data_IF_775015716353
#
_entry.id   IF_775015716353
#
_cell.length_a   1.000
_cell.length_b   1.000
_cell.length_c   1.000
_cell.angle_alpha   90.00
_cell.angle_beta   90.00
_cell.angle_gamma   90.00
#
_symmetry.space_group_name_H-M   'P 1'
#
loop_
_entity.id
_entity.type
_entity.pdbx_description
1 polymer ?
#
# COMPACT_ATOMS: atom_id res chain seq x y z
N UNK A 1 0.74 -35.93 -22.23
CA UNK A 1 0.40 -34.59 -22.54
C UNK A 1 -0.21 -34.06 -22.04
N UNK A 2 -0.36 -33.24 -20.76
CA UNK A 2 -1.47 -32.59 -19.91
C UNK A 2 -1.86 -31.17 -20.78
N UNK A 3 -3.06 -31.70 -21.13
CA UNK A 3 -3.94 -30.25 -21.59
C UNK A 3 -3.86 -29.25 -21.28
N UNK A 4 -3.50 -28.60 -22.19
CA UNK A 4 -3.04 -27.11 -22.08
C UNK A 4 -4.53 -26.00 -21.70
N UNK A 5 -4.78 -25.81 -20.64
CA UNK A 5 -5.88 -24.92 -20.81
C UNK A 5 -5.56 -23.32 -20.94
N UNK A 6 -5.79 -22.90 -21.76
CA UNK A 6 -5.67 -21.37 -22.35
C UNK A 6 -5.70 -20.36 -21.96
N UNK A 7 -6.46 -20.36 -20.53
CA UNK A 7 -6.77 -19.34 -19.26
C UNK A 7 -5.30 -19.73 -18.57
N UNK A 8 -4.57 -18.74 -18.61
CA UNK A 8 -3.73 -18.22 -17.37
C UNK A 8 -3.76 -18.18 -16.12
N UNK A 9 -3.20 -18.91 -15.33
CA UNK A 9 -3.44 -18.76 -13.98
C UNK A 9 -3.80 -17.72 -12.77
N UNK A 10 -4.19 -17.84 -11.84
CA UNK A 10 -4.61 -16.88 -10.96
C UNK A 10 -3.15 -16.35 -10.65
N UNK A 11 -2.60 -14.82 -10.70
CA UNK A 11 -1.57 -14.28 -10.38
C UNK A 11 -1.31 -14.42 -8.61
N UNK A 12 -0.41 -14.37 -7.87
CA UNK A 12 -0.47 -14.16 -6.52
C UNK A 12 0.43 -12.75 -6.70
N UNK A 13 -0.26 -11.97 -5.66
CA UNK A 13 -0.14 -10.32 -5.34
C UNK A 13 -0.60 -10.25 -4.24
N UNK A 14 0.88 -9.54 -3.18
CA UNK A 14 1.16 -9.46 -1.99
C UNK A 14 2.14 -8.10 -1.92
N UNK A 15 1.75 -7.45 -0.44
CA UNK A 15 2.55 -5.98 -1.00
C UNK A 15 3.52 -6.47 1.02
N UNK A 16 4.79 -5.55 0.80
CA UNK A 16 5.13 -5.54 2.22
C UNK A 16 5.54 -4.08 2.31
N UNK A 17 5.29 -3.94 3.75
CA UNK A 17 5.57 -2.46 3.92
C UNK A 17 7.42 -2.34 3.78
N UNK A 18 7.46 -1.58 3.49
CA UNK A 18 9.07 -1.01 3.06
C UNK A 18 9.42 0.44 4.53
N UNK A 19 10.49 0.71 4.17
CA UNK A 19 10.77 2.12 5.55
C UNK A 19 9.55 3.20 5.64
N UNK A 20 9.43 3.58 6.49
CA UNK A 20 9.02 5.28 6.83
C UNK A 20 9.80 5.86 6.66
N UNK A 21 9.78 6.69 5.59
CA UNK A 21 10.78 7.47 6.04
C UNK A 21 10.64 8.95 6.32
N UNK A 22 9.56 9.62 6.12
CA UNK A 22 8.92 10.67 7.67
C UNK A 22 7.45 10.08 7.95
N UNK A 23 7.29 10.60 9.39
CA UNK A 23 6.07 10.27 10.19
C UNK A 23 6.34 11.84 11.15
N UNK A 24 5.56 12.98 10.61
CA UNK A 24 6.17 14.15 11.53
C UNK A 24 4.45 14.64 12.10
N UNK A 25 4.29 15.03 13.09
CA UNK A 25 2.98 15.52 13.56
C UNK A 25 3.46 16.97 14.40
N UNK A 26 3.06 17.87 13.52
CA UNK A 26 3.32 19.12 14.19
C UNK A 26 1.76 19.71 14.80
N UNK A 27 1.93 21.40 15.20
CA UNK A 27 0.59 21.69 15.62
C UNK A 27 0.90 23.07 14.16
N UNK A 28 -0.14 23.52 13.99
CA UNK A 28 -0.45 24.45 12.69
C UNK A 28 -1.68 24.60 12.76
N UNK A 29 -2.03 25.33 11.33
CA UNK A 29 -2.83 25.90 10.89
C UNK A 29 -3.30 25.08 9.45
N UNK A 30 -4.77 25.15 9.23
CA UNK A 30 -4.72 24.89 7.52
C UNK A 30 -4.97 25.27 6.75
N UNK A 31 -5.38 25.14 5.79
CA UNK A 31 -6.00 26.13 4.50
C UNK A 31 -6.96 26.62 4.55
N UNK A 32 -7.59 26.81 5.51
CA UNK A 32 -9.20 27.40 6.07
C UNK A 32 -9.12 28.08 7.76
N UNK A 33 -7.90 28.54 7.92
CA UNK A 33 -7.56 29.14 9.36
C UNK A 33 -7.61 28.25 10.39
N UNK A 34 -8.21 26.75 10.51
CA UNK A 34 -8.26 25.92 11.52
C UNK A 34 -7.34 25.69 12.07
N UNK A 35 -7.18 25.93 13.34
CA UNK A 35 -6.16 25.43 14.39
C UNK A 35 -6.27 23.47 14.88
N UNK A 36 -4.92 22.78 14.17
CA UNK A 36 -4.76 21.34 14.05
C UNK A 36 -3.55 20.90 13.99
N UNK A 37 -3.30 19.59 14.34
CA UNK A 37 -1.69 18.50 13.69
C UNK A 37 -2.58 18.53 12.30
N UNK A 38 -0.90 18.69 11.84
CA UNK A 38 -0.31 18.65 10.36
C UNK A 38 0.57 17.45 10.41
N UNK A 39 0.20 16.40 9.61
CA UNK A 39 0.70 14.95 9.54
C UNK A 39 1.67 15.20 8.37
N UNK A 40 3.19 15.32 8.04
CA UNK A 40 3.82 14.82 6.94
C UNK A 40 4.19 13.34 7.35
N UNK A 41 3.73 12.48 6.09
CA UNK A 41 3.82 11.12 5.92
C UNK A 41 4.60 10.83 4.69
N UNK A 42 5.43 9.76 4.52
CA UNK A 42 6.36 9.43 3.69
C UNK A 42 6.24 7.63 3.96
N UNK A 43 5.82 6.78 3.38
CA UNK A 43 6.32 5.16 3.09
C UNK A 43 6.46 4.72 1.89
N UNK A 44 7.88 3.87 1.96
CA UNK A 44 7.93 3.18 0.60
C UNK A 44 7.31 1.91 0.71
N UNK A 45 6.62 1.15 -0.48
CA UNK A 45 6.10 -0.11 0.01
C UNK A 45 6.61 -0.76 -1.51
N UNK A 46 6.14 -2.81 -1.52
CA UNK A 46 6.27 -3.35 -2.50
C UNK A 46 5.62 -3.94 -2.36
N UNK A 47 5.53 -3.85 -4.05
CA UNK A 47 4.52 -4.97 -4.82
C UNK A 47 4.99 -5.63 -5.26
N UNK A 48 4.38 -7.23 -4.07
CA UNK A 48 5.55 -8.24 -5.07
C UNK A 48 4.48 -9.16 -6.21
N UNK A 49 4.58 -9.17 -7.48
CA UNK A 49 3.88 -9.58 -8.23
C UNK A 49 4.79 -11.53 -8.52
N UNK A 50 3.81 -12.68 -8.26
CA UNK A 50 4.13 -14.19 -8.94
C UNK A 50 3.19 -14.15 -9.87
N UNK A 51 3.60 -14.59 -11.23
CA UNK A 51 3.23 -14.70 -12.41
C UNK A 51 3.79 -15.78 -12.53
N UNK A 52 2.84 -16.76 -12.30
CA UNK A 52 2.51 -18.04 -12.65
C UNK A 52 2.32 -18.66 -14.02
N UNK A 53 2.10 -17.53 -15.12
CA UNK A 53 2.11 -18.09 -16.23
C UNK A 53 2.94 -18.32 -17.26
N UNK A 54 3.60 -19.30 -17.71
CA UNK A 54 4.59 -19.87 -18.63
C UNK A 54 4.77 -18.76 -20.05
N UNK A 55 3.82 -18.70 -20.14
CA UNK A 55 3.56 -17.60 -21.83
C UNK A 55 3.49 -16.04 -21.95
N UNK A 56 2.40 -15.71 -21.04
CA UNK A 56 1.86 -14.30 -21.07
C UNK A 56 2.45 -13.44 -19.90
N UNK A 57 3.16 -12.36 -20.51
CA UNK A 57 3.08 -11.12 -19.20
C UNK A 57 2.09 -10.94 -18.85
N UNK A 58 1.77 -10.20 -17.44
CA UNK A 58 0.69 -10.05 -16.81
C UNK A 58 0.77 -8.34 -17.02
N UNK A 59 -0.35 -7.83 -17.27
CA UNK A 59 -0.61 -6.19 -17.36
C UNK A 59 -1.48 -5.97 -15.91
N UNK A 60 -0.60 -5.05 -15.02
CA UNK A 60 -1.17 -4.20 -13.96
C UNK A 60 -1.63 -2.90 -13.93
N UNK A 61 -2.60 -2.72 -13.89
CA UNK A 61 -3.34 -1.19 -14.02
C UNK A 61 -3.12 -0.55 -12.58
N UNK A 62 -3.03 0.48 -12.85
CA UNK A 62 -2.74 1.78 -12.08
C UNK A 62 -3.29 0.94 -10.48
N UNK A 63 -2.26 0.91 -9.63
CA UNK A 63 -3.17 0.35 -8.18
C UNK A 63 -3.18 1.60 -7.39
N UNK A 64 -4.49 1.28 -6.20
CA UNK A 64 -4.40 2.42 -5.64
C UNK A 64 -4.14 2.00 -4.23
N UNK A 65 -3.54 2.94 -3.31
CA UNK A 65 -3.47 2.81 -2.02
C UNK A 65 -3.57 3.12 -1.24
N UNK A 66 -3.87 3.18 -0.28
CA UNK A 66 -5.00 4.43 0.91
C UNK A 66 -4.09 4.21 2.74
N UNK A 67 -3.81 4.95 3.27
CA UNK A 67 -3.75 4.13 4.36
C UNK A 67 -5.01 5.13 5.48
N UNK A 68 -5.17 4.50 6.43
CA UNK A 68 -6.05 5.01 7.13
C UNK A 68 -5.38 5.06 8.94
N UNK A 69 -6.23 5.71 9.74
CA UNK A 69 -6.44 5.74 11.53
C UNK A 69 -7.25 6.08 11.72
N UNK A 70 -8.01 4.44 12.22
CA UNK A 70 -9.32 4.54 12.30
C UNK A 70 -10.62 4.17 11.29
N UNK A 71 -11.62 5.21 11.13
CA UNK A 71 -11.83 5.70 9.74
C UNK A 71 -11.19 6.61 9.11
N UNK A 72 -10.15 7.61 9.33
CA UNK A 72 -9.70 8.34 8.87
C UNK A 72 -8.80 8.19 7.73
N UNK A 73 -8.84 8.82 6.57
CA UNK A 73 -8.49 8.13 5.00
C UNK A 73 -7.12 9.58 5.48
N UNK A 74 -5.81 9.33 5.93
CA UNK A 74 -4.72 10.83 5.53
C UNK A 74 -3.81 10.52 4.68
N UNK A 75 -3.87 9.30 3.64
CA UNK A 75 -2.81 9.64 2.52
C UNK A 75 -3.32 8.63 1.35
N UNK A 76 -3.14 9.15 0.63
CA UNK A 76 -3.80 8.05 -0.96
C UNK A 76 -2.37 8.18 -1.78
N UNK A 77 -2.36 7.48 -2.33
CA UNK A 77 -1.67 7.13 -3.79
C UNK A 77 -2.58 6.23 -5.15
N UNK A 78 -2.09 7.03 -6.26
CA UNK A 78 -2.50 6.00 -7.29
C UNK A 78 -1.33 6.05 -8.16
N UNK A 79 -0.83 4.48 -8.37
CA UNK A 79 0.60 4.09 -8.85
C UNK A 79 0.05 4.15 -10.50
N UNK A 80 1.03 3.95 -11.51
CA UNK A 80 1.10 3.82 -13.04
C UNK A 80 1.32 2.45 -13.15
N UNK A 81 0.85 2.47 -14.35
CA UNK A 81 0.66 0.70 -15.18
C UNK A 81 2.63 0.00 -15.35
N UNK A 82 2.10 -1.24 -14.71
CA UNK A 82 3.32 -2.01 -14.25
C UNK A 82 3.41 -3.07 -15.16
N UNK A 83 4.17 -3.92 -15.63
CA UNK A 83 4.43 -5.13 -16.03
C UNK A 83 5.00 -5.99 -15.56
N UNK A 84 4.70 -7.07 -14.98
CA UNK A 84 5.69 -8.54 -14.64
C UNK A 84 5.57 -9.45 -15.67
N UNK A 85 7.06 -9.95 -16.41
CA UNK A 85 7.12 -11.25 -17.02
C UNK A 85 6.37 -12.11 -16.39
N UNK A 86 6.54 -13.13 -17.62
CA UNK A 86 5.91 -14.91 -17.31
C UNK A 86 7.20 -15.35 -16.80
N UNK A 87 6.49 -15.99 -15.78
CA UNK A 87 7.14 -16.95 -15.09
C UNK A 87 8.28 -16.24 -14.13
N UNK A 88 8.29 -15.50 -13.63
CA UNK A 88 8.60 -14.36 -12.63
C UNK A 88 7.98 -13.73 -11.51
N UNK A 89 8.69 -13.46 -10.32
CA UNK A 89 8.48 -13.13 -9.38
C UNK A 89 9.05 -11.95 -9.74
N UNK A 90 7.87 -10.42 -9.97
CA UNK A 90 8.74 -9.12 -9.98
C UNK A 90 8.34 -8.29 -8.98
N UNK A 91 9.18 -7.70 -8.07
CA UNK A 91 8.99 -6.82 -7.08
C UNK A 91 8.63 -4.85 -7.69
N UNK A 92 7.79 -4.23 -7.35
CA UNK A 92 7.70 -3.32 -7.70
C UNK A 92 7.88 -2.56 -6.44
N UNK A 93 8.56 -1.31 -6.31
CA UNK A 93 8.63 -0.29 -5.28
C UNK A 93 7.65 0.80 -5.58
N UNK A 94 6.60 1.21 -4.76
CA UNK A 94 5.69 2.27 -4.78
C UNK A 94 6.00 2.96 -3.59
N UNK A 95 5.47 4.16 -3.75
CA UNK A 95 6.14 5.45 -2.55
C UNK A 95 4.35 6.28 -2.58
N UNK A 96 4.32 6.46 -1.35
CA UNK A 96 2.67 6.92 -0.95
C UNK A 96 3.21 7.87 0.68
N UNK A 97 2.64 9.23 0.38
CA UNK A 97 2.81 9.89 1.33
C UNK A 97 2.05 11.24 1.20
N UNK A 98 1.96 12.00 2.47
CA UNK A 98 0.97 13.11 1.99
C UNK A 98 1.76 14.11 3.04
N UNK A 99 1.49 15.70 2.80
CA UNK A 99 2.47 16.92 3.01
C UNK A 99 1.61 17.68 3.70
N UNK A 100 1.63 18.26 5.24
CA UNK A 100 0.65 18.91 5.96
C UNK A 100 -0.83 18.71 6.10
N UNK A 101 -0.93 17.12 5.72
CA UNK A 101 -2.20 16.70 5.98
C UNK A 101 -2.89 17.04 7.35
N UNK A 102 -4.23 18.19 7.14
CA UNK A 102 -4.94 18.25 8.63
C UNK A 102 -5.24 17.10 8.88
N UNK A 103 -5.25 16.53 10.46
CA UNK A 103 -5.68 15.74 11.06
C UNK A 103 -7.03 15.56 12.49
N UNK A 104 -7.64 16.63 11.93
CA UNK A 104 -8.96 16.39 12.87
C UNK A 104 -9.48 15.93 13.58
N UNK A 105 -9.18 16.32 14.94
CA UNK A 105 -9.40 15.62 15.89
C UNK A 105 -8.65 14.19 16.26
N UNK A 106 -7.84 13.91 15.11
CA UNK A 106 -6.90 12.36 15.36
C UNK A 106 -5.76 12.85 15.51
N UNK A 107 -4.56 13.65 15.03
CA UNK A 107 -3.86 14.06 15.69
C UNK A 107 -3.26 13.98 16.76
N UNK A 108 -3.89 14.56 17.88
CA UNK A 108 -3.23 14.39 19.02
C UNK A 108 -3.15 12.85 19.37
N UNK A 109 -4.04 12.06 19.09
CA UNK A 109 -4.68 10.47 20.05
C UNK A 109 -3.48 9.74 18.76
N UNK A 110 -3.07 10.00 18.00
CA UNK A 110 -1.84 9.59 16.83
C UNK A 110 -0.74 9.99 17.63
N UNK A 111 -0.48 11.08 18.07
CA UNK A 111 0.44 11.65 18.67
C UNK A 111 0.88 10.81 19.65
N UNK A 112 -0.09 10.71 21.11
CA UNK A 112 -0.07 9.62 22.22
C UNK A 112 0.53 8.57 21.77
N UNK A 113 -0.52 7.35 20.73
CA UNK A 113 -0.38 6.08 20.86
C UNK A 113 0.96 6.28 20.17
N UNK A 114 1.75 6.91 19.29
CA UNK A 114 3.16 6.61 18.86
C UNK A 114 4.29 6.29 19.87
N UNK A 115 3.91 7.28 20.92
CA UNK A 115 4.61 7.38 22.12
C UNK A 115 4.31 6.47 23.03
N UNK A 116 2.85 5.38 23.44
CA UNK A 116 2.77 4.55 23.84
C UNK A 116 3.21 3.02 23.52
N UNK A 117 3.31 2.55 24.82
CA UNK A 117 4.12 0.82 24.52
C UNK A 117 2.96 -0.02 23.54
N UNK A 118 2.01 0.53 23.72
CA UNK A 118 0.63 -0.41 22.40
C UNK A 118 1.16 -0.12 20.85
N UNK A 119 1.92 0.98 20.67
CA UNK A 119 2.24 1.71 19.19
C UNK A 119 0.95 2.20 18.32
N UNK A 120 1.03 2.99 17.16
CA UNK A 120 0.08 3.50 16.40
C UNK A 120 -0.57 2.84 15.65
N UNK A 121 -1.50 1.89 15.53
CA UNK A 121 -2.35 0.89 14.40
C UNK A 121 -2.60 2.03 13.45
N UNK A 122 -1.84 1.48 11.98
CA UNK A 122 -2.71 2.25 10.81
C UNK A 122 -2.91 0.69 10.30
N UNK A 123 -3.82 1.11 9.45
CA UNK A 123 -4.18 0.37 8.49
C UNK A 123 -3.68 1.07 6.93
N UNK A 124 -3.37 -0.07 5.85
CA UNK A 124 -2.73 0.06 4.37
C UNK A 124 -4.09 -0.81 3.81
N UNK A 125 -4.84 0.05 2.92
CA UNK A 125 -5.51 -0.66 1.87
C UNK A 125 -5.17 -0.30 0.32
N UNK A 126 -4.64 -1.66 -0.47
CA UNK A 126 -4.87 -1.39 -1.47
C UNK A 126 -5.47 -2.41 -2.58
N UNK A 127 -5.85 -1.74 -3.77
CA UNK A 127 -6.68 -2.38 -4.65
C UNK A 127 -5.87 -2.00 -6.09
N UNK A 128 -6.20 -2.91 -6.66
CA UNK A 128 -5.22 -3.20 -8.04
C UNK A 128 -6.37 -4.19 -8.97
N UNK A 129 -6.07 -3.84 -10.44
CA UNK A 129 -6.93 -4.95 -11.58
C UNK A 129 -5.31 -5.46 -12.32
N UNK A 130 -5.67 -6.61 -12.22
CA UNK A 130 -4.79 -7.21 -13.34
C UNK A 130 -4.88 -8.01 -14.81
N UNK A 131 -4.66 -7.66 -15.95
CA UNK A 131 -5.13 -8.54 -17.24
C UNK A 131 -4.05 -9.62 -18.06
N UNK A 132 -3.95 -10.40 -18.29
CA UNK A 132 -3.24 -11.40 -19.33
C UNK A 132 -3.57 -10.54 -20.57
N UNK A 133 -3.15 -10.44 -21.59
CA UNK A 133 -3.46 -10.40 -23.03
C UNK A 133 -2.84 -11.49 -23.67
N UNK A 134 -4.01 -12.30 -23.80
CA UNK A 134 -3.71 -13.92 -24.30
C UNK A 134 -4.04 -13.64 -26.17
N UNK A 135 -3.72 -14.64 -26.80
CA UNK A 135 -3.35 -14.35 -28.41
C UNK A 135 -4.63 -13.90 -29.34
N UNK A 136 -4.37 -12.60 -29.86
CA UNK A 136 -4.98 -11.87 -30.50
C UNK A 136 -6.12 -10.72 -29.69
N UNK A 137 -5.85 -10.81 -28.75
CA UNK A 137 -6.51 -10.33 -27.18
C UNK A 137 -8.12 -10.96 -27.35
N UNK A 138 -8.27 -11.70 -27.91
CA UNK A 138 -9.23 -12.84 -27.85
C UNK A 138 -9.96 -13.06 -26.41
N UNK A 139 -9.30 -13.26 -25.26
CA UNK A 139 -9.45 -13.36 -23.96
C UNK A 139 -8.40 -12.94 -23.17
N UNK A 140 -9.25 -11.78 -22.39
CA UNK A 140 -8.65 -11.49 -21.42
C UNK A 140 -8.85 -11.43 -20.19
N UNK A 141 -8.59 -12.49 -19.45
CA UNK A 141 -8.77 -12.31 -18.02
C UNK A 141 -8.24 -11.61 -17.51
N UNK A 142 -8.97 -11.13 -16.53
CA UNK A 142 -9.31 -10.05 -15.39
C UNK A 142 -8.88 -10.42 -14.41
N UNK A 143 -8.44 -10.02 -13.14
CA UNK A 143 -8.10 -10.08 -11.94
C UNK A 143 -8.28 -9.34 -11.31
N UNK A 144 -8.97 -8.85 -9.85
CA UNK A 144 -9.25 -8.15 -9.10
C UNK A 144 -8.50 -8.64 -8.07
N UNK A 145 -7.57 -7.54 -7.17
CA UNK A 145 -6.88 -7.90 -6.01
C UNK A 145 -7.45 -6.67 -4.99
N UNK A 146 -7.35 -7.18 -3.77
CA UNK A 146 -7.32 -6.42 -2.83
C UNK A 146 -6.46 -6.73 -1.92
N UNK A 147 -6.00 -5.90 -1.03
CA UNK A 147 -4.57 -6.46 0.05
C UNK A 147 -5.57 -5.05 1.10
N UNK A 148 -5.19 -5.98 2.49
CA UNK A 148 -5.46 -5.36 3.48
C UNK A 148 -4.37 -5.81 4.39
N UNK A 149 -3.35 -4.16 4.87
CA UNK A 149 -2.07 -4.40 5.99
C UNK A 149 -2.40 -3.56 7.15
N UNK A 150 -2.04 -4.82 8.45
CA UNK A 150 -2.29 -3.89 9.69
C UNK A 150 -0.68 -3.36 9.89
N UNK A 151 -0.58 -2.26 10.87
CA UNK A 151 0.76 -1.70 10.85
C UNK A 151 0.52 -0.97 12.05
N UNK A 152 1.68 -1.98 13.24
CA UNK A 152 1.38 -0.91 14.20
C UNK A 152 3.07 -0.27 13.88
N UNK A 153 3.25 1.01 14.83
CA UNK A 153 4.53 1.96 14.38
C UNK A 153 4.73 2.35 16.04
N UNK A 154 5.75 2.56 15.75
CA UNK A 154 6.18 2.55 17.40
C UNK A 154 7.68 4.02 17.19
N UNK A 155 7.49 4.66 18.10
CA UNK A 155 8.62 5.39 18.10
C UNK A 155 9.89 4.42 18.42
N UNK A 156 11.04 5.25 17.79
CA UNK A 156 12.49 4.15 17.55
C UNK A 156 13.29 5.18 18.80
N UNK A 157 13.08 6.01 19.75
CA UNK A 157 13.74 6.67 20.59
C UNK A 157 14.91 7.48 20.00
N UNK A 158 15.65 7.34 18.52
CA UNK A 158 16.43 7.94 17.96
C UNK A 158 16.13 8.58 17.08
N UNK A 159 16.44 10.15 17.07
CA UNK A 159 16.18 10.97 16.41
C UNK A 159 14.11 11.63 16.03
N UNK A 160 12.67 10.57 17.23
CA UNK A 160 12.15 10.69 17.22
C UNK A 160 11.38 10.02 15.57
N UNK A 161 11.93 8.96 15.31
CA UNK A 161 11.55 8.42 13.99
C UNK A 161 10.83 7.46 14.14
N UNK A 162 9.64 7.83 13.46
CA UNK A 162 8.33 6.72 13.36
C UNK A 162 9.02 5.49 12.85
N UNK A 163 8.86 3.89 13.03
CA UNK A 163 9.52 2.66 12.62
C UNK A 163 8.14 1.74 12.80
N UNK A 164 8.06 0.73 11.51
CA UNK A 164 7.51 -0.54 11.90
C UNK A 164 7.65 -1.58 12.85
N UNK A 165 6.91 -1.55 13.64
CA UNK A 165 7.38 -2.93 15.27
C UNK A 165 6.71 -3.74 14.26
N UNK A 166 5.59 -3.66 13.87
CA UNK A 166 4.84 -4.95 13.39
C UNK A 166 4.05 -4.23 12.14
N UNK A 167 3.83 -5.38 11.23
CA UNK A 167 2.86 -5.76 10.18
C UNK A 167 2.42 -7.09 9.97
N UNK A 168 1.37 -7.14 9.91
CA UNK A 168 0.23 -8.10 8.66
C UNK A 168 -0.55 -7.82 7.52
N UNK A 169 -0.13 -8.19 6.42
CA UNK A 169 -0.94 -7.99 5.25
C UNK A 169 -1.39 -9.33 5.09
N UNK A 170 -2.72 -9.17 4.21
CA UNK A 170 -3.39 -9.65 3.77
C UNK A 170 -4.13 -10.03 2.84
N UNK A 171 -4.82 -10.84 1.58
CA UNK A 171 -5.46 -10.74 0.13
C UNK A 171 -7.05 -10.69 0.71
N UNK A 172 -7.75 -9.51 0.58
CA UNK A 172 -8.84 -9.75 0.91
C UNK A 172 -9.49 -10.06 -0.56
N UNK A 173 -9.98 -11.45 -0.14
CA UNK A 173 -11.19 -12.18 -1.43
C UNK A 173 -12.38 -11.26 -1.67
#
# INVERSE_FOLDING_TARGET
MDRATNIPPHPDISLRIGRINQFILQEGVDSHGVTTMLLTFNCTTNLIVDNKSNVFGLHIHPPSIKFFFGPLNFAKMKGTKLYASSHESTTFQLYIGTKNQAMYGAGREMADLLQSKAGLPLILRMNLISDFRVVWNIINPKYQHSVECLLFLSNSGRHNQATVAREKCRSVS
#
